data_IF_651569132243
#
_entry.id   IF_651569132243
#
_cell.length_a   1.000
_cell.length_b   1.000
_cell.length_c   1.000
_cell.angle_alpha   90.00
_cell.angle_beta   90.00
_cell.angle_gamma   90.00
#
_symmetry.space_group_name_H-M   'P 1'
#
loop_
_entity.id
_entity.type
_entity.pdbx_description
1 polymer ?
#
# COMPACT_ATOMS: atom_id res chain seq x y z
N UNK A 1 23.90 31.68 -39.09
CA UNK A 1 24.21 31.09 -37.67
C UNK A 1 23.85 31.58 -36.53
N UNK A 2 23.36 32.77 -36.24
CA UNK A 2 22.88 32.96 -35.30
C UNK A 2 21.33 32.96 -34.60
N UNK A 3 20.70 32.81 -36.50
CA UNK A 3 19.32 33.20 -36.38
C UNK A 3 18.80 31.31 -36.31
N UNK A 4 19.35 30.66 -36.78
CA UNK A 4 19.97 29.26 -36.71
C UNK A 4 19.84 28.32 -35.44
N UNK A 5 20.43 29.02 -34.21
CA UNK A 5 20.63 28.62 -33.17
C UNK A 5 19.55 29.51 -32.41
N UNK A 6 19.05 30.03 -32.81
CA UNK A 6 17.54 30.94 -31.85
C UNK A 6 16.49 29.91 -32.22
N UNK A 7 16.28 29.40 -33.58
CA UNK A 7 15.20 28.40 -34.19
C UNK A 7 14.95 27.14 -33.09
N UNK A 8 16.76 26.85 -33.44
CA UNK A 8 17.19 25.60 -32.27
C UNK A 8 16.37 25.60 -30.66
N UNK A 9 17.42 27.06 -30.34
CA UNK A 9 16.99 27.10 -28.72
C UNK A 9 15.76 27.13 -28.50
N UNK A 10 14.40 28.00 -29.46
CA UNK A 10 13.02 27.97 -29.61
C UNK A 10 12.40 26.60 -29.21
N UNK A 11 12.78 25.55 -30.47
CA UNK A 11 12.53 24.35 -30.85
C UNK A 11 12.52 23.47 -29.22
N UNK A 12 14.00 23.67 -29.07
CA UNK A 12 14.31 22.63 -27.46
C UNK A 12 13.97 23.28 -26.24
N UNK A 13 13.27 24.56 -26.02
CA UNK A 13 12.45 25.21 -25.44
C UNK A 13 10.74 24.46 -25.22
N UNK A 14 10.65 24.57 -26.16
CA UNK A 14 8.84 24.11 -26.89
C UNK A 14 8.98 22.64 -26.41
N UNK A 15 9.81 21.65 -26.62
CA UNK A 15 10.01 19.89 -26.66
C UNK A 15 10.02 20.11 -24.57
N UNK A 16 10.64 20.57 -24.41
CA UNK A 16 11.01 20.63 -22.98
C UNK A 16 9.63 21.29 -22.09
N UNK A 17 8.95 22.31 -22.49
CA UNK A 17 7.80 23.01 -22.37
C UNK A 17 6.58 21.74 -22.20
N UNK A 18 6.60 21.03 -23.65
CA UNK A 18 5.33 19.75 -23.49
C UNK A 18 5.87 18.86 -22.52
N UNK A 19 7.30 18.04 -22.34
CA UNK A 19 7.78 17.04 -21.48
C UNK A 19 7.44 17.39 -20.27
N UNK A 20 7.42 18.51 -19.78
CA UNK A 20 7.16 18.62 -18.45
C UNK A 20 5.55 18.74 -18.36
N UNK A 21 4.59 19.65 -19.03
CA UNK A 21 3.18 19.04 -19.22
C UNK A 21 3.04 17.60 -19.50
N UNK A 22 3.44 16.92 -20.22
CA UNK A 22 3.14 15.42 -20.71
C UNK A 22 3.66 14.41 -18.97
N UNK A 23 4.39 14.73 -17.75
CA UNK A 23 4.57 14.35 -17.25
C UNK A 23 3.97 14.25 -16.18
N UNK A 24 3.39 15.83 -15.88
CA UNK A 24 2.16 16.56 -15.18
C UNK A 24 1.36 16.02 -15.16
N UNK A 25 0.84 15.52 -16.43
CA UNK A 25 -0.29 14.66 -16.91
C UNK A 25 -0.39 13.36 -15.94
N UNK A 26 0.91 12.36 -16.46
CA UNK A 26 0.84 11.49 -15.97
C UNK A 26 1.07 11.54 -14.21
N UNK A 27 1.60 12.15 -13.93
CA UNK A 27 1.62 12.13 -12.30
C UNK A 27 0.60 12.17 -11.69
N UNK A 28 -0.36 13.28 -12.22
CA UNK A 28 -2.09 13.19 -11.64
C UNK A 28 -3.03 12.46 -11.72
N UNK A 29 -2.54 11.05 -12.98
CA UNK A 29 -3.64 10.41 -13.33
C UNK A 29 -3.11 9.02 -12.26
N UNK A 30 -1.59 9.12 -12.48
CA UNK A 30 -0.95 8.01 -11.72
C UNK A 30 -0.54 7.80 -10.12
N UNK A 31 -0.08 9.15 -10.06
CA UNK A 31 0.33 9.24 -8.86
C UNK A 31 -0.30 10.13 -7.36
N UNK A 32 -0.92 11.04 -7.84
CA UNK A 32 -2.00 11.84 -6.37
C UNK A 32 -3.10 11.11 -6.67
N UNK A 33 -2.96 10.80 -4.85
CA UNK A 33 -3.83 10.04 -4.30
C UNK A 33 -5.24 10.73 -4.59
N UNK A 34 -5.56 12.06 -5.19
CA UNK A 34 -7.12 12.32 -4.77
C UNK A 34 -7.56 12.25 -6.54
N UNK A 35 -7.20 11.77 -7.17
CA UNK A 35 -7.24 11.71 -8.40
C UNK A 35 -7.97 9.80 -8.57
N UNK A 36 -9.38 10.17 -9.05
CA UNK A 36 -9.74 8.50 -8.71
C UNK A 36 -9.28 7.42 -10.08
N UNK A 37 -9.10 6.34 -9.31
CA UNK A 37 -8.07 5.37 -9.72
C UNK A 37 -8.42 4.13 -10.97
N UNK A 38 -10.22 4.23 -10.61
CA UNK A 38 -10.97 3.40 -11.42
C UNK A 38 -10.51 3.30 -12.62
N UNK A 39 -10.09 4.24 -13.46
CA UNK A 39 -10.26 4.40 -15.08
C UNK A 39 -8.80 3.59 -15.46
N UNK A 40 -7.84 3.57 -14.22
CA UNK A 40 -6.64 3.11 -14.86
C UNK A 40 -6.37 2.00 -13.94
N UNK A 41 -7.12 1.45 -12.97
CA UNK A 41 -7.14 -0.07 -11.88
C UNK A 41 -8.12 -0.64 -13.01
N UNK A 42 -7.48 -2.28 -13.28
CA UNK A 42 -8.83 -2.94 -13.90
C UNK A 42 -8.93 -3.93 -12.31
N UNK A 43 -9.37 -2.99 -11.50
CA UNK A 43 -10.14 -3.36 -10.60
C UNK A 43 -11.68 -3.63 -10.46
N UNK A 44 -11.88 -4.70 -12.14
CA UNK A 44 -13.33 -4.76 -12.22
C UNK A 44 -13.96 -5.29 -11.79
N UNK A 45 -15.57 -4.58 -11.83
CA UNK A 45 -16.07 -4.80 -10.77
C UNK A 45 -16.99 -6.40 -10.34
N UNK A 46 -16.31 -7.80 -10.31
CA UNK A 46 -16.27 -8.86 -10.80
C UNK A 46 -16.25 -9.62 -9.11
N UNK A 47 -15.57 -8.54 -8.43
CA UNK A 47 -15.23 -8.92 -6.69
C UNK A 47 -16.31 -8.90 -6.30
N UNK A 48 -16.87 -7.81 -5.83
CA UNK A 48 -17.83 -7.48 -5.16
C UNK A 48 -18.86 -7.96 -4.58
N UNK A 49 -19.64 -9.39 -5.77
CA UNK A 49 -20.51 -10.26 -5.40
C UNK A 49 -19.75 -11.27 -4.46
N UNK A 50 -18.45 -11.50 -5.00
CA UNK A 50 -17.74 -13.04 -4.13
C UNK A 50 -17.53 -12.81 -2.53
N UNK A 51 -17.24 -11.78 -2.53
CA UNK A 51 -16.43 -11.74 -0.99
C UNK A 51 -17.50 -10.33 0.01
N UNK A 52 -18.76 -10.88 -0.13
CA UNK A 52 -19.47 -9.87 0.50
C UNK A 52 -19.70 -10.23 2.31
N UNK A 53 -19.09 -11.64 2.67
CA UNK A 53 -19.22 -12.53 3.88
C UNK A 53 -18.11 -11.95 4.70
N UNK A 54 -16.88 -12.35 3.58
CA UNK A 54 -15.59 -11.46 4.34
C UNK A 54 -15.39 -9.50 4.73
N UNK A 55 -16.33 -9.56 3.75
CA UNK A 55 -16.20 -8.06 3.99
C UNK A 55 -17.05 -7.26 5.30
N UNK A 56 -17.78 -8.20 5.02
CA UNK A 56 -19.00 -7.52 6.86
C UNK A 56 -18.51 -8.59 7.62
N UNK A 57 -17.74 -9.50 7.38
CA UNK A 57 -16.64 -10.48 8.62
C UNK A 57 -15.57 -9.16 9.13
N UNK A 58 -15.06 -8.35 8.27
CA UNK A 58 -13.76 -7.26 8.37
C UNK A 58 -14.82 -5.97 9.07
N UNK A 59 -16.00 -5.81 8.94
CA UNK A 59 -16.47 -4.49 9.15
C UNK A 59 -16.63 -4.12 11.39
N UNK A 60 -17.54 -5.72 11.14
CA UNK A 60 -17.82 -6.31 12.44
C UNK A 60 -16.78 -6.42 13.37
N UNK A 61 -15.33 -6.96 12.68
CA UNK A 61 -14.54 -7.65 13.63
C UNK A 61 -13.11 -6.64 13.61
N UNK A 62 -13.06 -5.81 12.92
CA UNK A 62 -11.94 -4.56 12.85
C UNK A 62 -11.48 -3.56 13.75
N UNK A 63 -10.14 -4.12 14.12
CA UNK A 63 -10.17 -2.62 15.54
C UNK A 63 -8.98 -2.00 15.10
N UNK A 64 -9.81 -0.52 14.84
CA UNK A 64 -8.54 0.95 13.85
C UNK A 64 -7.61 0.90 14.82
N UNK A 65 -6.61 1.53 14.21
CA UNK A 65 -5.38 2.05 14.56
C UNK A 65 -4.52 2.80 14.02
N UNK A 66 -3.82 4.00 14.71
CA UNK A 66 -3.38 5.08 13.67
C UNK A 66 -2.00 5.02 13.97
N UNK A 67 -1.12 5.52 13.15
CA UNK A 67 0.17 6.02 13.50
C UNK A 67 0.91 7.11 12.75
N UNK A 68 2.33 7.87 13.01
CA UNK A 68 2.34 8.95 11.97
C UNK A 68 3.04 8.59 11.31
N UNK A 69 3.06 8.43 9.72
CA UNK A 69 4.07 8.04 8.63
C UNK A 69 5.60 9.08 8.77
N UNK A 70 6.42 7.83 8.00
CA UNK A 70 7.77 8.80 8.01
C UNK A 70 7.88 10.04 6.90
N UNK A 71 6.57 10.58 6.29
CA UNK A 71 6.45 11.28 5.32
C UNK A 71 5.89 12.52 6.24
N UNK A 72 5.12 12.27 7.63
CA UNK A 72 4.70 13.34 8.69
C UNK A 72 2.88 12.91 8.41
N UNK A 73 2.24 11.93 7.39
CA UNK A 73 0.91 12.17 7.34
C UNK A 73 -0.07 10.43 8.67
N UNK A 74 -0.86 10.89 8.96
CA UNK A 74 -1.55 9.89 9.90
C UNK A 74 -2.26 8.62 9.06
N UNK A 75 -1.16 7.76 8.87
CA UNK A 75 -1.81 6.59 8.68
C UNK A 75 -2.83 5.53 9.81
N UNK A 76 -3.78 5.28 8.91
CA UNK A 76 -4.54 4.11 9.41
C UNK A 76 -4.21 2.60 9.60
N UNK A 77 -4.50 1.76 10.03
CA UNK A 77 -4.48 0.25 9.91
C UNK A 77 -5.40 -0.62 11.02
N UNK A 78 -5.56 -1.72 10.53
CA UNK A 78 -7.04 -2.95 11.14
C UNK A 78 -5.81 -3.71 11.89
N UNK A 79 -6.33 -4.19 13.26
CA UNK A 79 -6.13 -5.83 13.68
C UNK A 79 -6.91 -6.58 13.71
N UNK A 80 -7.32 -7.64 13.49
CA UNK A 80 -7.84 -8.83 13.62
C UNK A 80 -7.24 -9.60 14.62
N UNK A 81 -7.79 -9.95 15.62
CA UNK A 81 -6.96 -10.40 16.70
C UNK A 81 -7.55 -11.96 16.82
N UNK A 82 -6.67 -12.85 16.92
CA UNK A 82 -7.39 -14.55 16.89
C UNK A 82 -6.40 -14.88 18.57
N UNK A 83 -7.69 -15.26 19.80
CA UNK A 83 -7.15 -15.52 21.05
C UNK A 83 -6.18 -16.80 21.21
N UNK A 84 -6.09 -17.44 20.41
CA UNK A 84 -5.29 -18.29 20.14
C UNK A 84 -3.99 -18.06 18.95
N UNK A 85 -3.61 -17.35 19.39
CA UNK A 85 -2.42 -17.34 18.36
C UNK A 85 -1.59 -16.13 18.70
N UNK A 86 0.22 -17.02 18.77
CA UNK A 86 1.45 -15.68 18.64
C UNK A 86 1.70 -15.42 17.38
N UNK A 87 1.13 -15.62 16.18
CA UNK A 87 2.05 -15.47 14.95
C UNK A 87 0.98 -14.48 14.07
N UNK A 88 1.80 -13.40 13.56
CA UNK A 88 0.95 -12.57 12.90
C UNK A 88 1.15 -13.12 11.23
N UNK A 89 0.55 -12.32 10.67
CA UNK A 89 0.68 -11.74 9.73
C UNK A 89 0.00 -9.97 9.05
N UNK A 90 1.26 -9.30 8.05
CA UNK A 90 0.46 -8.58 7.77
C UNK A 90 0.05 -8.61 6.61
N UNK A 91 -1.18 -8.23 6.15
CA UNK A 91 -1.67 -8.49 4.58
C UNK A 91 -1.82 -6.69 3.87
N UNK A 92 -1.50 -6.70 2.91
CA UNK A 92 -0.58 -5.46 2.19
C UNK A 92 -1.45 -5.05 0.84
N UNK A 93 -2.57 -4.01 0.64
CA UNK A 93 -3.36 -4.33 -0.61
C UNK A 93 -2.46 -3.85 -1.78
N UNK A 94 -3.18 -3.74 -2.74
CA UNK A 94 -2.62 -3.24 -4.14
C UNK A 94 -2.89 -1.57 -4.82
N UNK A 95 -2.46 -1.35 -5.74
CA UNK A 95 -2.57 0.10 -6.03
C UNK A 95 -4.22 0.70 -6.30
N UNK A 96 -4.43 2.07 -5.92
CA UNK A 96 -5.92 2.45 -5.35
C UNK A 96 -6.90 1.43 -5.16
N UNK A 97 -6.45 0.75 -4.15
CA UNK A 97 -7.32 -0.15 -3.64
C UNK A 97 -7.22 0.07 -2.00
N UNK A 98 -7.71 -0.62 -1.28
CA UNK A 98 -7.22 -0.23 0.68
C UNK A 98 -7.62 -1.67 1.28
N UNK A 99 -7.04 -1.63 2.68
CA UNK A 99 -7.53 -3.04 4.04
C UNK A 99 -8.74 -3.34 3.52
N UNK A 100 -9.87 -2.77 3.17
CA UNK A 100 -10.90 -3.19 3.53
C UNK A 100 -11.43 -4.20 2.11
N UNK A 101 -10.78 -3.86 0.91
CA UNK A 101 -10.61 -4.83 -0.36
C UNK A 101 -9.77 -5.83 -0.09
N UNK A 102 -9.20 -6.18 0.94
CA UNK A 102 -8.62 -7.52 1.13
C UNK A 102 -9.27 -8.17 2.24
N UNK A 103 -10.50 -8.53 2.14
CA UNK A 103 -11.28 -8.86 3.54
C UNK A 103 -11.52 -10.21 3.31
N UNK A 104 -10.94 -11.02 1.85
CA UNK A 104 -11.01 -12.19 1.65
C UNK A 104 -9.80 -13.02 2.27
N UNK A 105 -8.23 -12.06 1.96
CA UNK A 105 -7.13 -12.03 2.56
C UNK A 105 -6.74 -12.31 4.16
N UNK A 106 -7.55 -11.14 4.36
CA UNK A 106 -7.68 -10.97 6.05
C UNK A 106 -8.13 -12.32 6.89
N UNK A 107 -9.06 -12.54 5.88
CA UNK A 107 -10.14 -13.37 6.42
C UNK A 107 -9.88 -14.81 6.69
N UNK A 108 -9.38 -15.61 5.33
CA UNK A 108 -8.76 -16.64 5.31
C UNK A 108 -7.29 -16.82 6.30
N UNK A 109 -6.54 -15.55 6.44
CA UNK A 109 -5.33 -15.92 7.44
C UNK A 109 -5.94 -16.17 8.80
N UNK A 110 -6.90 -15.32 9.36
CA UNK A 110 -6.98 -15.58 10.47
C UNK A 110 -7.83 -16.78 10.91
N UNK A 111 -8.51 -17.46 9.63
CA UNK A 111 -9.06 -18.53 9.85
C UNK A 111 -8.12 -19.85 10.54
N UNK A 112 -6.63 -19.15 9.51
CA UNK A 112 -5.66 -20.55 9.63
C UNK A 112 -5.05 -20.17 10.92
N UNK A 113 -5.47 -19.23 11.45
CA UNK A 113 -5.05 -19.26 12.89
C UNK A 113 -4.33 -17.76 13.73
N UNK A 114 -4.02 -17.41 12.50
CA UNK A 114 -2.96 -15.45 12.99
C UNK A 114 -3.86 -15.00 13.50
N UNK A 115 -3.13 -14.03 13.51
CA UNK A 115 -3.67 -12.46 13.76
C UNK A 115 -3.01 -11.81 12.74
N UNK A 116 -4.17 -10.73 12.41
CA UNK A 116 -3.91 -10.21 11.14
C UNK A 116 -3.69 -8.91 11.54
N UNK A 117 -3.08 -8.06 10.91
CA UNK A 117 -2.76 -6.54 10.58
C UNK A 117 -2.79 -6.39 9.29
N UNK A 118 -3.56 -5.35 8.71
CA UNK A 118 -3.54 -4.98 7.69
C UNK A 118 -3.63 -3.29 7.48
N UNK A 119 -2.54 -2.58 6.72
CA UNK A 119 -2.59 -1.28 6.92
C UNK A 119 -3.39 -0.82 5.42
N UNK A 120 -4.02 0.82 5.66
CA UNK A 120 -3.94 1.03 4.59
C UNK A 120 -2.60 2.35 3.81
N UNK A 121 -2.58 2.35 3.10
CA UNK A 121 -1.04 2.82 2.43
C UNK A 121 -1.43 4.15 2.61
N UNK A 122 0.14 5.04 2.27
CA UNK A 122 -0.38 6.43 2.18
C UNK A 122 -1.22 6.87 1.08
N UNK A 123 -2.29 7.79 1.42
CA UNK A 123 -3.20 8.14 0.45
C UNK A 123 -4.19 7.34 -0.28
N UNK A 124 -4.18 5.92 0.60
CA UNK A 124 -5.22 4.66 0.26
C UNK A 124 -6.04 4.87 1.05
N UNK A 125 -7.18 4.15 1.45
CA UNK A 125 -7.95 3.71 2.03
C UNK A 125 -8.77 5.04 3.06
N UNK A 126 -8.29 5.10 4.36
CA UNK A 126 -8.07 5.92 5.53
C UNK A 126 -6.91 6.71 5.66
N UNK A 127 -5.87 6.28 5.27
CA UNK A 127 -4.51 7.01 5.19
C UNK A 127 -4.66 8.29 4.96
N UNK A 128 -4.33 9.70 5.45
CA UNK A 128 -4.15 10.39 4.44
C UNK A 128 -2.42 10.45 3.67
N UNK A 129 -2.52 11.06 2.88
CA UNK A 129 -1.68 11.88 1.77
C UNK A 129 -1.46 12.06 0.50
N UNK A 130 -0.62 12.80 -0.28
CA UNK A 130 -0.96 13.57 -1.44
C UNK A 130 -0.59 12.94 -2.67
N UNK A 131 -0.14 11.42 -2.45
CA UNK A 131 0.38 10.82 -3.41
C UNK A 131 0.50 9.46 -2.86
N UNK A 132 0.03 8.36 -4.24
CA UNK A 132 1.02 7.50 -3.74
C UNK A 132 2.27 6.39 -3.89
N UNK A 133 2.12 6.14 -2.70
CA UNK A 133 4.13 5.82 -2.94
C UNK A 133 4.78 4.53 -3.56
N UNK A 134 3.86 3.97 -4.23
CA UNK A 134 4.43 2.81 -4.86
C UNK A 134 5.33 1.88 -4.42
N UNK A 135 5.40 1.65 -3.34
CA UNK A 135 6.14 1.11 -2.05
C UNK A 135 7.53 1.12 -1.78
N UNK A 136 7.54 2.46 -2.27
CA UNK A 136 8.75 3.76 -1.26
C UNK A 136 8.49 4.04 -0.17
N UNK A 137 8.19 4.96 0.19
CA UNK A 137 7.85 5.46 1.40
C UNK A 137 6.99 4.17 2.03
N UNK A 138 6.29 3.00 1.88
CA UNK A 138 5.28 2.52 1.64
C UNK A 138 5.91 0.90 2.57
N UNK A 139 6.95 0.83 2.44
CA UNK A 139 8.15 -0.20 2.95
C UNK A 139 8.81 0.43 4.09
N UNK A 140 8.67 1.81 4.25
CA UNK A 140 9.73 2.20 5.66
C UNK A 140 8.39 2.48 6.31
N UNK A 141 6.99 3.07 6.22
CA UNK A 141 5.87 2.69 7.18
C UNK A 141 5.83 1.69 7.46
N UNK A 142 5.80 0.53 6.42
CA UNK A 142 5.40 -1.14 7.16
C UNK A 142 6.54 -1.76 7.84
N UNK A 143 8.12 -0.92 7.82
CA UNK A 143 8.75 -1.13 8.96
C UNK A 143 8.32 -0.64 10.50
N UNK A 144 7.47 0.27 10.45
CA UNK A 144 7.05 1.43 11.59
C UNK A 144 5.94 0.36 11.98
N UNK A 145 5.33 -0.19 11.27
CA UNK A 145 3.88 -1.14 11.65
C UNK A 145 4.93 -2.38 12.37
N UNK A 146 5.65 -2.95 11.79
CA UNK A 146 6.41 -3.89 12.01
C UNK A 146 6.87 -3.88 13.84
N UNK A 147 7.54 -2.58 13.73
CA UNK A 147 8.22 -1.67 15.23
C UNK A 147 6.99 -2.20 16.37
N UNK A 148 5.64 -1.11 16.02
CA UNK A 148 4.51 -0.92 16.34
C UNK A 148 4.58 -2.87 17.14
N UNK A 149 3.92 -3.80 15.89
CA UNK A 149 3.83 -4.95 16.43
C UNK A 149 4.49 -5.44 17.71
N UNK A 150 5.80 -5.66 17.21
CA UNK A 150 6.94 -6.33 18.13
C UNK A 150 7.29 -5.54 19.57
N UNK A 151 6.55 -4.27 19.58
CA UNK A 151 6.50 -3.83 21.24
C UNK A 151 5.38 -3.82 21.98
N UNK A 152 4.48 -4.23 20.67
CA UNK A 152 3.25 -4.30 21.70
C UNK A 152 3.06 -5.98 22.09
N UNK A 153 3.49 -6.52 21.28
CA UNK A 153 3.27 -8.42 21.25
C UNK A 153 4.64 -9.51 21.39
N UNK A 154 5.43 -8.66 22.24
CA UNK A 154 7.05 -9.19 22.26
C UNK A 154 7.66 -9.83 21.05
N UNK A 155 7.45 -9.47 20.11
CA UNK A 155 8.16 -9.91 18.78
C UNK A 155 7.49 -10.87 18.44
N UNK A 156 6.71 -11.09 17.79
CA UNK A 156 6.01 -12.09 17.68
C UNK A 156 6.38 -12.67 16.18
N UNK A 157 6.37 -13.96 16.04
CA UNK A 157 6.70 -14.54 14.31
C UNK A 157 5.29 -13.77 13.31
N UNK A 158 6.13 -12.56 12.46
CA UNK A 158 5.14 -11.96 11.40
C UNK A 158 5.44 -12.73 9.83
N UNK A 159 4.68 -13.26 9.48
CA UNK A 159 4.85 -12.98 7.89
C UNK A 159 4.31 -11.81 7.11
N UNK A 160 5.08 -10.99 6.10
CA UNK A 160 4.29 -10.47 5.25
C UNK A 160 4.02 -10.80 3.91
N UNK A 161 2.55 -10.36 3.41
CA UNK A 161 1.92 -10.78 2.60
C UNK A 161 1.37 -9.56 1.57
N UNK A 162 1.55 -9.36 0.16
CA UNK A 162 1.37 -8.26 -0.56
C UNK A 162 0.84 -8.72 -1.93
N UNK A 163 0.11 -7.75 -2.57
CA UNK A 163 -0.63 -7.98 -3.92
C UNK A 163 0.06 -7.12 -4.82
N UNK A 164 0.32 -7.05 -5.79
CA UNK A 164 0.87 -6.15 -6.98
C UNK A 164 1.47 -5.19 -6.40
N UNK A 165 1.22 -3.41 -6.23
CA UNK A 165 1.77 -2.52 -5.44
C UNK A 165 2.28 -2.97 -4.14
N UNK A 166 1.46 -3.60 -3.43
CA UNK A 166 1.96 -4.09 -1.90
C UNK A 166 2.61 -5.59 -1.77
N UNK A 167 2.71 -5.92 -3.35
CA UNK A 167 4.20 -7.07 -3.23
C UNK A 167 5.27 -6.32 -3.26
N UNK A 168 5.38 -5.31 -4.05
CA UNK A 168 6.26 -4.12 -4.30
C UNK A 168 6.52 -3.75 -2.59
N UNK A 169 5.56 -3.26 -2.17
CA UNK A 169 5.66 -2.61 -0.82
C UNK A 169 6.36 -3.90 0.05
N UNK A 170 6.19 -5.08 0.39
CA UNK A 170 6.47 -5.88 1.42
C UNK A 170 7.94 -6.78 1.02
N UNK A 171 8.22 -6.37 -0.11
CA UNK A 171 9.58 -6.54 -0.85
C UNK A 171 10.92 -5.65 -0.48
N UNK A 172 10.43 -4.34 -0.75
CA UNK A 172 11.22 -3.07 -0.49
C UNK A 172 11.36 -3.09 0.68
N UNK A 173 10.70 -3.78 2.08
CA UNK A 173 11.14 -3.70 3.41
C UNK A 173 12.30 -4.36 3.55
N UNK A 174 12.64 -5.29 2.39
CA UNK A 174 13.96 -5.98 2.87
C UNK A 174 15.35 -4.85 2.86
N UNK A 175 14.96 -3.49 2.07
CA UNK A 175 16.26 -2.60 2.48
C UNK A 175 16.09 -1.90 3.37
N UNK A 176 15.44 -2.22 4.84
CA UNK A 176 15.12 -1.51 6.07
C UNK A 176 16.20 -2.87 6.78
N UNK A 177 16.38 -2.38 7.98
CA UNK A 177 16.73 -2.94 9.33
C UNK A 177 15.21 -3.76 9.90
N UNK A 178 14.93 -5.23 9.89
CA UNK A 178 14.47 -6.00 9.82
C UNK A 178 14.82 -6.53 10.86
N UNK A 179 13.84 -6.84 12.07
CA UNK A 179 13.65 -7.75 13.20
C UNK A 179 13.95 -9.14 12.66
N UNK A 180 14.87 -10.51 13.64
CA UNK A 180 14.87 -11.66 12.73
C UNK A 180 13.52 -12.35 12.90
N UNK A 181 11.91 -11.48 13.99
CA UNK A 181 11.18 -12.23 13.74
C UNK A 181 9.98 -11.96 12.63
N UNK A 182 10.17 -11.27 11.76
CA UNK A 182 9.64 -11.22 10.05
C UNK A 182 9.94 -12.77 9.40
N UNK A 183 9.41 -13.30 9.48
CA UNK A 183 9.93 -14.87 8.96
C UNK A 183 9.24 -15.78 7.47
N UNK A 184 9.11 -14.85 6.99
CA UNK A 184 8.12 -15.24 5.66
C UNK A 184 7.68 -13.69 4.56
N UNK A 185 7.78 -14.09 3.42
CA UNK A 185 7.23 -12.80 2.22
C UNK A 185 6.72 -13.74 1.38
N UNK A 186 5.68 -13.24 1.03
CA UNK A 186 4.55 -13.54 0.16
C UNK A 186 4.34 -12.38 -0.82
N UNK A 187 4.68 -12.74 -1.79
CA UNK A 187 4.38 -11.37 -3.17
C UNK A 187 3.36 -12.24 -4.48
N UNK A 188 2.39 -11.63 -4.55
CA UNK A 188 1.29 -11.87 -5.64
C UNK A 188 1.49 -10.80 -6.33
N UNK A 189 1.62 -11.27 -7.42
CA UNK A 189 1.21 -10.45 -8.86
C UNK A 189 -0.27 -9.77 -9.18
N UNK A 190 -0.98 -10.85 -8.58
CA UNK A 190 -2.32 -11.13 -8.81
C UNK A 190 -3.50 -10.28 -9.65
N UNK A 191 -3.46 -10.09 -10.96
CA UNK A 191 -4.22 -9.13 -11.66
C UNK A 191 -5.63 -9.34 -12.11
#
# INVERSE_FOLDING_TARGET
MKKFKIIIAVILASILFLLVFIGDYFYTVAIDSSTDKSSISNQEQKEEEYYIEEENWFLNNKKEVKMTSVTGFNLVGYKFLNDKSDKWVIVTHGYGSNAYNMAYYIKKFYDLGYNVFAPDLIGLGKSEGKFISMGGYDSKDMKKWIDVLNDTHDKPDIALFGISMGATTVMNVLDEELTKNVKVFIETADI
#
